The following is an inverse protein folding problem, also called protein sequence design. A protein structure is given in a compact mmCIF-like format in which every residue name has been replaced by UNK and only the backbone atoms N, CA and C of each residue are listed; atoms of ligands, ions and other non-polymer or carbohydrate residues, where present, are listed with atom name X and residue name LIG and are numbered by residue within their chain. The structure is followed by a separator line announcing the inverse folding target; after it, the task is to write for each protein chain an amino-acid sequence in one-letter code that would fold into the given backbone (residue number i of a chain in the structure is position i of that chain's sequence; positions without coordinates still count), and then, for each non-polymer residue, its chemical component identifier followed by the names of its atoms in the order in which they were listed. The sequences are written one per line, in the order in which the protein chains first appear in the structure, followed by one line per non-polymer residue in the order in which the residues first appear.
data_IF_193579877023
#
_entry.id   IF_193579877023
#
_cell.length_a   1.000
_cell.length_b   1.000
_cell.length_c   1.000
_cell.angle_alpha   90.00
_cell.angle_beta   90.00
_cell.angle_gamma   90.00
#
_symmetry.space_group_name_H-M   'P 1'
#
loop_
_entity.id
_entity.type
_entity.pdbx_description
1 polymer ?
#
# COMPACT_ATOMS: atom_id res chain seq x y z
N UNK A 1 2.28 -15.98 16.88
CA UNK A 1 3.42 -16.61 17.05
C UNK A 1 4.74 -15.53 16.49
N UNK A 2 5.13 -15.08 17.34
CA UNK A 2 6.18 -13.72 16.81
C UNK A 2 7.30 -13.75 18.68
N UNK A 3 8.41 -13.91 18.32
CA UNK A 3 9.26 -13.69 19.65
C UNK A 3 10.80 -12.82 18.64
N UNK A 4 11.28 -12.27 20.18
CA UNK A 4 12.76 -11.67 19.83
C UNK A 4 13.64 -12.83 20.38
N UNK A 5 14.59 -12.64 19.35
CA UNK A 5 16.07 -13.60 19.90
C UNK A 5 17.02 -12.76 19.95
N UNK A 6 18.10 -13.09 21.18
CA UNK A 6 19.13 -11.66 21.26
C UNK A 6 20.53 -13.37 20.34
N UNK A 7 21.02 -13.41 19.82
CA UNK A 7 22.50 -14.21 19.32
C UNK A 7 23.44 -13.52 19.18
N UNK A 8 24.42 -13.93 20.88
CA UNK A 8 25.76 -13.21 20.87
C UNK A 8 26.39 -13.77 19.24
N UNK A 9 27.77 -13.38 19.18
CA UNK A 9 27.76 -13.25 17.89
C UNK A 9 29.00 -14.91 18.07
N UNK A 10 28.87 -15.76 17.89
CA UNK A 10 30.42 -17.10 18.09
C UNK A 10 31.58 -16.88 17.79
N UNK A 11 32.03 -15.40 17.09
CA UNK A 11 33.79 -15.24 16.82
C UNK A 11 33.19 -13.64 17.51
N UNK A 12 34.64 -13.33 18.21
CA UNK A 12 35.15 -12.22 18.39
C UNK A 12 34.95 -11.54 17.10
N UNK A 13 34.32 -10.58 17.49
CA UNK A 13 34.39 -9.15 16.52
C UNK A 13 35.79 -8.98 16.26
N UNK A 14 36.76 -8.63 14.93
CA UNK A 14 37.96 -8.33 14.95
C UNK A 14 38.29 -7.33 15.35
N UNK A 15 38.87 -7.20 16.76
CA UNK A 15 39.01 -5.66 17.04
C UNK A 15 39.85 -5.07 15.99
N UNK A 16 39.15 -3.84 15.38
CA UNK A 16 40.32 -2.86 14.50
C UNK A 16 40.70 -1.82 14.78
N UNK A 17 42.32 -2.59 14.79
CA UNK A 17 43.72 -1.76 15.40
C UNK A 17 44.01 -1.42 14.97
N UNK A 18 44.13 0.06 14.18
CA UNK A 18 44.90 1.05 13.31
C UNK A 18 46.88 0.51 13.18
N UNK A 19 47.02 -0.17 14.80
CA UNK A 19 48.04 -0.98 14.80
C UNK A 19 48.68 -2.09 13.86
N UNK A 20 47.80 -2.65 14.01
CA UNK A 20 48.10 -4.14 12.86
C UNK A 20 48.23 -4.04 11.57
N UNK A 21 47.69 -3.52 10.86
CA UNK A 21 46.80 -3.15 9.82
C UNK A 21 47.30 -2.48 8.86
N UNK A 22 48.52 -1.87 8.89
CA UNK A 22 48.63 -0.28 8.25
C UNK A 22 48.40 -0.01 6.88
N UNK A 23 49.01 -1.17 6.17
CA UNK A 23 48.81 -1.22 4.17
C UNK A 23 47.29 -1.36 3.76
N UNK A 24 46.69 -2.32 4.91
CA UNK A 24 45.34 -2.48 4.12
C UNK A 24 44.00 -1.23 4.61
N UNK A 25 44.81 -0.37 5.88
CA UNK A 25 44.07 0.67 6.07
C UNK A 25 43.85 1.93 5.01
N UNK A 26 45.11 2.04 4.30
CA UNK A 26 44.98 2.68 2.97
C UNK A 26 44.23 2.38 2.17
N UNK A 27 43.90 1.58 1.87
CA UNK A 27 43.34 1.23 0.57
C UNK A 27 41.93 1.51 1.43
N UNK A 28 41.48 0.60 2.52
CA UNK A 28 40.15 0.94 3.31
C UNK A 28 39.70 2.59 3.24
N UNK A 29 40.79 3.11 3.52
CA UNK A 29 40.57 4.94 3.34
C UNK A 29 40.13 5.35 1.81
N UNK A 30 40.87 4.63 1.21
CA UNK A 30 40.27 5.50 -0.10
C UNK A 30 39.43 5.01 -0.30
N UNK A 31 39.20 3.71 -0.51
CA UNK A 31 37.92 3.31 -1.01
C UNK A 31 36.60 3.72 -0.17
N UNK A 32 36.66 4.24 0.79
CA UNK A 32 35.71 5.05 1.45
C UNK A 32 35.01 6.69 1.16
N UNK A 33 36.22 7.44 0.80
CA UNK A 33 36.67 8.37 0.28
C UNK A 33 35.85 8.20 -1.40
N UNK A 34 36.02 7.56 -1.69
CA UNK A 34 35.69 7.12 -3.66
C UNK A 34 34.20 6.95 -3.08
N UNK A 35 33.75 6.27 -1.83
CA UNK A 35 32.57 5.63 -2.09
C UNK A 35 31.53 7.62 -1.85
N UNK A 36 31.80 7.75 -0.41
CA UNK A 36 31.52 9.60 -0.47
C UNK A 36 30.98 10.34 -1.44
N UNK A 37 32.39 10.61 -2.06
CA UNK A 37 32.52 11.38 -2.94
C UNK A 37 31.49 10.45 -4.28
N UNK A 38 31.30 9.37 -3.99
CA UNK A 38 30.12 8.80 -5.68
C UNK A 38 28.99 9.34 -5.11
N UNK A 39 28.81 9.57 -3.21
CA UNK A 39 27.43 9.79 -2.88
C UNK A 39 26.84 11.03 -3.61
N UNK A 40 27.87 12.27 -3.61
CA UNK A 40 27.92 13.25 -3.52
C UNK A 40 27.82 13.93 -2.35
N UNK A 41 28.49 13.64 -1.06
CA UNK A 41 28.94 14.04 -0.11
C UNK A 41 30.09 14.88 -0.30
N UNK A 42 29.89 16.30 0.20
CA UNK A 42 30.95 17.22 0.22
C UNK A 42 31.55 17.12 1.79
N UNK A 43 32.86 16.07 2.03
CA UNK A 43 33.52 15.78 3.10
C UNK A 43 34.25 17.47 3.76
N UNK A 44 34.19 18.63 3.35
CA UNK A 44 34.61 19.19 3.98
C UNK A 44 33.96 20.29 5.04
N UNK A 45 32.79 20.10 4.69
CA UNK A 45 31.57 20.78 5.38
C UNK A 45 29.91 20.14 5.39
N UNK A 46 29.31 20.29 6.60
CA UNK A 46 28.02 19.61 6.36
C UNK A 46 26.95 20.40 5.79
N UNK A 47 26.12 20.06 5.08
CA UNK A 47 25.14 20.63 4.00
C UNK A 47 24.32 21.78 4.58
N UNK A 48 23.72 21.38 6.09
CA UNK A 48 22.54 22.23 6.89
C UNK A 48 23.63 23.59 7.45
N UNK A 49 24.43 23.34 7.95
CA UNK A 49 24.98 24.19 9.32
C UNK A 49 26.32 24.55 8.21
N UNK A 50 26.74 24.26 7.20
CA UNK A 50 28.33 24.57 7.41
C UNK A 50 29.66 24.43 8.45
N UNK A 51 29.03 23.37 8.97
CA UNK A 51 30.34 23.29 10.06
C UNK A 51 31.28 22.11 9.52
N UNK A 52 32.54 22.50 9.81
CA UNK A 52 33.30 21.66 9.26
C UNK A 52 33.29 20.67 9.88
N UNK A 53 33.49 19.50 8.58
CA UNK A 53 34.16 18.33 9.35
C UNK A 53 35.56 17.69 9.84
N UNK A 54 35.46 17.23 10.69
CA UNK A 54 36.59 17.41 11.26
C UNK A 54 37.27 16.13 10.55
N UNK A 55 38.41 16.60 10.20
CA UNK A 55 39.39 15.97 9.36
C UNK A 55 39.78 13.70 9.56
N UNK A 56 39.66 13.32 8.73
CA UNK A 56 39.51 12.16 9.32
C UNK A 56 41.07 11.63 9.34
N UNK A 57 41.37 10.82 10.30
CA UNK A 57 42.50 10.13 10.98
C UNK A 57 42.62 9.16 11.09
N UNK A 58 43.75 8.13 11.35
CA UNK A 58 43.59 6.36 11.69
C UNK A 58 42.54 6.42 12.84
N UNK A 59 43.02 6.50 13.70
CA UNK A 59 42.22 6.70 15.17
C UNK A 59 41.03 7.25 15.36
N UNK A 60 40.49 8.23 14.90
CA UNK A 60 39.09 8.68 14.22
C UNK A 60 37.98 7.66 13.96
N UNK A 61 38.98 6.81 12.45
CA UNK A 61 38.46 6.08 11.52
C UNK A 61 37.85 4.92 12.70
N UNK A 62 39.00 4.96 13.44
CA UNK A 62 39.10 3.44 14.28
C UNK A 62 38.12 3.02 15.27
N UNK A 63 38.09 4.61 16.15
CA UNK A 63 36.86 4.98 16.56
C UNK A 63 35.32 4.70 16.27
N UNK A 64 35.18 5.49 15.06
CA UNK A 64 33.59 5.09 14.28
C UNK A 64 33.41 4.06 13.84
N UNK A 65 34.63 3.00 13.29
CA UNK A 65 34.33 1.96 13.04
C UNK A 65 34.21 0.80 14.22
N UNK A 66 34.61 0.77 15.04
CA UNK A 66 34.63 0.21 16.46
C UNK A 66 33.26 0.85 17.02
N UNK A 67 32.80 1.99 17.10
CA UNK A 67 31.69 2.31 16.80
C UNK A 67 30.17 1.76 16.25
N UNK A 68 30.52 1.36 14.86
CA UNK A 68 29.91 1.33 14.22
C UNK A 68 29.48 -0.55 14.15
N UNK A 69 30.37 -0.99 14.31
CA UNK A 69 30.87 -2.52 14.52
C UNK A 69 29.74 -3.26 15.17
N UNK A 70 28.62 -3.99 14.74
CA UNK A 70 27.90 -4.93 15.58
C UNK A 70 28.06 -5.56 16.88
N UNK A 71 27.96 -5.17 18.00
CA UNK A 71 28.46 -5.98 18.75
C UNK A 71 27.36 -7.20 19.38
N UNK A 72 26.43 -6.97 18.78
CA UNK A 72 25.37 -8.39 18.65
C UNK A 72 24.09 -8.41 17.85
N UNK A 73 24.11 -9.46 17.54
CA UNK A 73 22.73 -9.51 16.38
C UNK A 73 21.35 -9.45 17.20
N UNK A 74 20.26 -9.13 16.87
CA UNK A 74 19.15 -9.24 17.42
C UNK A 74 18.48 -9.50 15.76
N UNK A 75 17.88 -10.85 16.50
CA UNK A 75 16.35 -11.74 15.36
C UNK A 75 15.46 -11.11 16.05
N UNK A 76 14.04 -10.70 15.22
CA UNK A 76 12.66 -10.55 15.33
C UNK A 76 12.35 -11.68 14.49
N UNK A 77 11.41 -12.56 15.24
CA UNK A 77 10.32 -13.55 14.10
C UNK A 77 9.16 -12.61 14.26
N UNK A 78 8.22 -12.39 13.34
CA UNK A 78 6.82 -12.17 13.36
C UNK A 78 6.48 -13.09 12.47
N UNK A 79 4.84 -12.84 12.62
CA UNK A 79 3.92 -13.21 11.94
C UNK A 79 3.61 -12.15 10.73
N UNK A 80 3.82 -13.01 9.35
CA UNK A 80 3.30 -11.77 8.35
C UNK A 80 1.62 -11.67 8.22
N UNK A 81 1.26 -12.47 9.01
CA UNK A 81 -0.64 -12.23 8.54
C UNK A 81 -1.14 -11.17 8.53
N UNK A 82 -0.85 -10.19 9.47
CA UNK A 82 -0.65 -8.56 9.20
C UNK A 82 0.22 -7.97 8.32
N UNK A 83 -0.77 -7.01 7.39
CA UNK A 83 -0.17 -6.28 6.41
C UNK A 83 1.36 -4.99 7.12
N UNK A 84 0.60 -4.65 8.71
CA UNK A 84 1.68 -4.17 9.45
C UNK A 84 2.45 -4.70 10.24
N UNK A 85 2.52 -6.37 10.23
CA UNK A 85 3.12 -7.09 11.23
C UNK A 85 4.84 -6.68 11.41
N UNK A 86 5.32 -6.55 10.21
CA UNK A 86 6.90 -6.31 10.32
C UNK A 86 7.03 -4.70 10.98
N UNK A 87 6.65 -3.63 10.55
CA UNK A 87 7.22 -2.25 11.16
C UNK A 87 6.37 -2.67 12.48
N UNK A 88 5.38 -2.93 13.02
CA UNK A 88 4.94 -3.24 14.41
C UNK A 88 6.36 -4.03 15.29
N UNK A 89 5.82 -4.78 14.78
CA UNK A 89 7.22 -5.80 15.97
C UNK A 89 8.55 -5.52 16.16
N UNK A 90 8.83 -4.23 14.77
CA UNK A 90 9.99 -3.15 14.69
C UNK A 90 10.11 -2.42 15.86
N UNK A 91 8.80 -1.85 15.75
CA UNK A 91 8.44 -0.41 16.60
C UNK A 91 8.44 -0.75 18.31
N UNK A 92 7.94 -2.54 18.50
CA UNK A 92 7.69 -3.10 20.04
C UNK A 92 9.28 -3.52 20.40
N UNK A 93 10.11 -3.58 19.65
CA UNK A 93 11.65 -3.96 20.17
C UNK A 93 12.06 -2.38 20.22
N UNK A 94 11.91 -1.53 18.98
CA UNK A 94 13.05 -0.58 19.51
C UNK A 94 12.27 0.19 20.70
N UNK A 95 11.29 0.31 21.04
CA UNK A 95 10.63 1.08 22.39
C UNK A 95 11.24 -0.06 23.36
N UNK A 96 11.33 -1.25 23.36
CA UNK A 96 12.05 -1.93 24.53
C UNK A 96 13.62 -1.93 24.88
N UNK A 97 13.77 -1.49 23.52
CA UNK A 97 15.64 -1.04 23.66
C UNK A 97 15.52 -0.13 24.35
N UNK A 98 14.53 0.99 23.80
CA UNK A 98 15.00 2.39 24.53
C UNK A 98 14.76 2.30 25.96
N UNK A 99 13.35 1.39 26.50
CA UNK A 99 13.12 1.63 27.66
C UNK A 99 14.17 0.75 28.72
N UNK A 100 14.92 -0.16 27.76
CA UNK A 100 16.29 -0.76 28.88
C UNK A 100 17.25 -0.13 28.86
N UNK A 101 17.39 1.12 27.84
CA UNK A 101 18.71 1.87 27.72
C UNK A 101 18.31 3.31 28.74
N UNK A 102 17.27 3.37 29.18
CA UNK A 102 17.48 4.82 30.04
C UNK A 102 18.05 4.53 31.20
N UNK A 103 18.70 6.12 31.96
CA UNK A 103 19.18 6.44 32.98
C UNK A 103 17.93 5.91 33.99
N UNK A 104 18.32 4.76 35.74
CA UNK A 104 17.70 4.71 36.80
C UNK A 104 16.81 5.77 37.56
N UNK A 105 17.22 7.12 36.75
CA UNK A 105 16.51 8.19 37.47
C UNK A 105 15.51 8.56 36.66
N UNK A 106 14.87 8.22 35.52
CA UNK A 106 13.86 8.39 34.37
C UNK A 106 12.98 7.24 34.67
N UNK A 107 11.76 7.37 34.32
CA UNK A 107 10.44 6.71 34.49
C UNK A 107 10.36 6.16 33.01
N UNK A 108 10.14 4.99 32.87
CA UNK A 108 10.20 4.36 31.41
C UNK A 108 8.76 4.35 30.49
N UNK A 109 7.84 4.72 31.44
CA UNK A 109 6.68 4.60 30.72
C UNK A 109 6.13 6.13 30.17
N UNK A 110 7.09 7.48 30.80
CA UNK A 110 7.21 8.65 29.89
C UNK A 110 7.98 8.66 28.45
N UNK A 111 8.49 7.47 28.36
CA UNK A 111 9.33 7.25 26.51
C UNK A 111 9.00 6.34 26.08
N UNK A 112 8.48 7.13 24.68
CA UNK A 112 8.21 6.29 23.85
C UNK A 112 8.10 6.29 21.77
N UNK A 113 8.18 5.48 20.86
CA UNK A 113 8.32 5.92 19.76
C UNK A 113 7.15 5.51 18.92
N UNK A 114 6.49 6.49 18.22
CA UNK A 114 5.36 5.81 17.90
C UNK A 114 5.78 6.22 16.31
N UNK A 115 5.17 5.05 15.49
CA UNK A 115 5.76 5.31 13.79
C UNK A 115 4.14 5.05 13.09
N UNK A 116 4.47 6.09 12.42
CA UNK A 116 2.99 6.40 11.76
C UNK A 116 3.36 6.33 9.98
N UNK A 117 2.72 5.19 9.07
CA UNK A 117 2.88 5.16 7.74
C UNK A 117 2.48 6.08 7.31
N UNK A 118 2.97 7.46 6.57
CA UNK A 118 1.97 8.36 5.33
C UNK A 118 2.30 7.65 3.56
N UNK A 119 1.18 7.43 3.21
CA UNK A 119 1.92 7.04 2.04
C UNK A 119 2.28 8.19 0.92
N UNK A 120 3.24 7.86 -0.17
CA UNK A 120 3.66 9.38 -0.84
C UNK A 120 2.25 8.34 -1.60
N UNK A 121 1.98 10.02 -2.24
CA UNK A 121 0.64 10.19 -2.91
C UNK A 121 1.69 9.90 -4.48
N UNK A 122 1.17 8.53 -4.69
CA UNK A 122 1.53 8.15 -6.67
C UNK A 122 1.01 8.73 -7.47
N UNK A 123 1.40 9.71 -8.44
CA UNK A 123 0.22 10.65 -9.63
C UNK A 123 -0.44 9.82 -10.57
N UNK A 124 0.77 8.14 -10.49
CA UNK A 124 0.18 7.35 -11.25
C UNK A 124 -1.11 6.30 -10.92
N UNK A 125 -1.51 6.06 -9.61
CA UNK A 125 -2.36 5.64 -8.67
C UNK A 125 -3.64 6.58 -8.73
N UNK A 126 -3.62 7.87 -8.45
CA UNK A 126 -4.59 8.89 -8.93
C UNK A 126 -6.03 7.94 -10.11
N UNK A 127 -4.67 7.95 -11.00
CA UNK A 127 -5.44 7.35 -12.29
C UNK A 127 -5.85 6.24 -12.51
N UNK A 128 -5.47 5.09 -11.73
CA UNK A 128 -5.32 3.75 -11.23
C UNK A 128 -7.17 3.52 -10.36
N UNK A 129 -6.90 4.52 -9.42
CA UNK A 129 -8.16 4.32 -8.31
C UNK A 129 -9.69 4.46 -9.50
N UNK A 130 -9.39 5.24 -10.61
CA UNK A 130 -10.24 5.27 -11.52
C UNK A 130 -10.86 3.85 -11.83
N UNK A 131 -10.00 3.02 -12.15
CA UNK A 131 -10.34 1.54 -12.34
C UNK A 131 -11.64 1.01 -11.86
N UNK A 132 -11.36 1.06 -10.72
CA UNK A 132 -12.60 0.13 -9.38
C UNK A 132 -13.87 1.26 -9.89
N UNK A 133 -13.69 2.19 -9.99
CA UNK A 133 -14.67 3.23 -10.45
C UNK A 133 -15.84 2.78 -11.65
N UNK A 134 -14.60 2.49 -12.70
CA UNK A 134 -14.99 2.83 -14.07
C UNK A 134 -15.67 1.07 -14.10
N UNK A 135 -14.97 -0.30 -13.24
CA UNK A 135 -15.60 -0.87 -13.20
C UNK A 135 -17.58 -1.27 -12.49
N UNK A 136 -17.16 -0.42 -11.75
CA UNK A 136 -18.86 -0.40 -11.44
C UNK A 136 -19.17 0.26 -12.30
N UNK A 137 -19.30 1.15 -12.95
CA UNK A 137 -20.08 1.87 -13.77
C UNK A 137 -20.12 1.13 -14.69
N UNK A 138 -19.14 0.00 -15.64
CA UNK A 138 -19.83 -0.78 -16.30
C UNK A 138 -20.39 -1.63 -15.75
N UNK A 139 -20.80 -2.18 -14.71
CA UNK A 139 -21.42 -3.29 -14.25
C UNK A 139 -22.67 -2.73 -14.11
N UNK A 140 -23.37 -1.46 -13.86
CA UNK A 140 -24.14 -0.86 -13.44
C UNK A 140 -24.98 -0.22 -15.33
N UNK A 141 -23.96 -0.40 -16.23
CA UNK A 141 -24.36 -0.28 -17.24
C UNK A 141 -25.02 -1.22 -18.13
N UNK A 142 -24.59 -2.70 -17.97
CA UNK A 142 -24.71 -4.13 -18.00
C UNK A 142 -26.04 -4.27 -17.56
N UNK A 143 -26.28 -4.20 -16.20
CA UNK A 143 -27.67 -4.21 -15.67
C UNK A 143 -28.40 -4.01 -15.86
N UNK A 144 -28.57 -2.06 -16.30
CA UNK A 144 -29.56 -1.55 -17.37
C UNK A 144 -29.95 -2.03 -18.45
N UNK A 145 -28.97 -2.77 -19.12
CA UNK A 145 -29.04 -3.01 -20.69
C UNK A 145 -30.27 -4.57 -19.75
N UNK A 146 -29.78 -5.00 -19.66
CA UNK A 146 -30.49 -6.64 -18.86
C UNK A 146 -31.84 -6.06 -18.63
N UNK A 147 -32.04 -5.47 -17.80
CA UNK A 147 -33.31 -5.18 -17.23
C UNK A 147 -33.95 -4.72 -18.30
N UNK A 148 -33.77 -3.87 -19.11
CA UNK A 148 -34.08 -3.26 -20.61
C UNK A 148 -34.81 -3.88 -21.70
N UNK A 149 -33.83 -5.31 -21.74
CA UNK A 149 -33.96 -6.36 -22.67
C UNK A 149 -35.11 -7.12 -22.02
N UNK A 150 -34.98 -7.93 -20.72
CA UNK A 150 -35.89 -8.20 -19.74
C UNK A 150 -37.24 -7.55 -20.42
N UNK A 151 -37.40 -6.11 -19.98
CA UNK A 151 -38.71 -5.36 -20.04
C UNK A 151 -39.29 -5.89 -21.49
N UNK A 152 -38.54 -5.56 -22.36
CA UNK A 152 -38.67 -5.69 -24.46
C UNK A 152 -39.19 -7.32 -24.66
N UNK A 153 -38.31 -7.72 -23.63
CA UNK A 153 -38.72 -9.53 -24.16
C UNK A 153 -39.88 -9.60 -23.26
N UNK A 154 -40.31 -9.60 -22.43
CA UNK A 154 -41.61 -9.54 -21.64
C UNK A 154 -42.66 -8.68 -22.59
N UNK A 155 -43.06 -7.82 -23.21
CA UNK A 155 -43.92 -7.29 -23.92
C UNK A 155 -44.19 -7.87 -25.51
N UNK A 156 -43.32 -8.61 -26.08
CA UNK A 156 -43.22 -9.88 -27.23
C UNK A 156 -44.17 -10.72 -26.61
N UNK A 157 -43.85 -10.97 -25.85
CA UNK A 157 -44.80 -12.36 -25.23
C UNK A 157 -46.20 -12.02 -25.28
N UNK A 158 -46.95 -11.31 -24.55
CA UNK A 158 -48.21 -10.52 -24.47
C UNK A 158 -48.64 -10.48 -26.15
N UNK A 159 -48.04 -9.67 -27.44
CA UNK A 159 -48.01 -9.70 -28.72
C UNK A 159 -48.30 -11.14 -29.26
N UNK A 160 -47.84 -12.08 -28.55
CA UNK A 160 -47.77 -13.57 -29.52
C UNK A 160 -48.94 -13.76 -28.73
N UNK A 161 -48.90 -13.88 -27.73
CA UNK A 161 -50.72 -14.44 -27.20
C UNK A 161 -51.96 -14.05 -28.10
N UNK A 162 -52.26 -12.49 -28.20
CA UNK A 162 -53.23 -11.89 -28.45
C UNK A 162 -53.18 -12.07 -30.27
N UNK A 163 -52.48 -12.30 -30.55
CA UNK A 163 -52.75 -13.56 -31.73
C UNK A 163 -52.92 -14.52 -31.63
N UNK A 164 -52.83 -15.87 -30.68
CA UNK A 164 -53.17 -16.89 -30.82
C UNK A 164 -54.29 -16.99 -30.12
N UNK A 165 -54.83 -16.10 -29.87
CA UNK A 165 -56.44 -15.70 -28.99
C UNK A 165 -57.21 -14.99 -30.13
N UNK A 166 -56.84 -14.41 -31.18
CA UNK A 166 -57.57 -13.98 -31.72
C UNK A 166 -58.35 -12.63 -31.42
N UNK A 167 -57.98 -12.11 -30.45
CA UNK A 167 -58.41 -11.38 -29.79
C UNK A 167 -58.17 -9.23 -30.40
N UNK A 168 -57.28 -9.55 -31.64
CA UNK A 168 -57.49 -8.07 -32.55
C UNK A 168 -58.89 -8.35 -32.82
N UNK A 169 -58.92 -9.03 -33.41
CA UNK A 169 -60.37 -9.62 -34.46
C UNK A 169 -61.79 -9.11 -33.70
N UNK A 170 -61.66 -10.21 -32.38
CA UNK A 170 -62.98 -9.80 -31.86
C UNK A 170 -63.02 -8.38 -31.21
N UNK A 171 -62.16 -7.71 -31.46
CA UNK A 171 -62.15 -6.29 -31.03
C UNK A 171 -62.64 -5.30 -31.98
N UNK A 172 -62.05 -5.61 -33.30
CA UNK A 172 -62.13 -5.05 -34.49
C UNK A 172 -63.67 -5.14 -34.78
N UNK A 173 -64.42 -6.70 -34.53
CA UNK A 173 -65.71 -6.50 -34.70
C UNK A 173 -66.47 -5.51 -33.94
N UNK A 174 -65.95 -5.31 -32.36
CA UNK A 174 -66.36 -4.88 -31.38
C UNK A 174 -66.75 -3.23 -32.10
N UNK A 175 -65.92 -2.88 -33.18
CA UNK A 175 -65.56 -1.64 -33.56
C UNK A 175 -64.73 -0.48 -32.87
N UNK A 176 -63.89 -1.23 -32.10
CA UNK A 176 -62.62 -0.21 -32.00
C UNK A 176 -61.96 -0.51 -33.09
N UNK A 177 -61.44 0.49 -33.03
CA UNK A 177 -60.66 1.56 -34.15
C UNK A 177 -58.82 0.76 -33.60
N UNK A 178 -58.18 0.84 -34.81
CA UNK A 178 -56.84 0.51 -34.80
C UNK A 178 -56.06 0.82 -34.46
N UNK A 179 -55.76 2.37 -34.50
CA UNK A 179 -54.95 3.48 -33.34
C UNK A 179 -55.40 3.56 -32.12
N UNK A 180 -57.10 2.93 -31.64
CA UNK A 180 -56.97 3.25 -30.02
C UNK A 180 -56.64 2.16 -29.30
N UNK A 181 -56.29 0.55 -29.89
CA UNK A 181 -55.95 -0.82 -29.66
C UNK A 181 -54.33 -0.04 -29.56
N UNK A 182 -53.62 0.50 -30.01
CA UNK A 182 -51.85 0.61 -29.97
C UNK A 182 -52.17 1.57 -28.51
N UNK A 183 -53.11 3.35 -28.52
CA UNK A 183 -53.12 3.50 -27.43
C UNK A 183 -52.99 2.69 -25.97
N UNK A 184 -53.67 1.73 -26.24
CA UNK A 184 -53.93 1.48 -24.94
C UNK A 184 -53.10 0.49 -24.98
N UNK A 185 -52.55 -0.53 -25.60
CA UNK A 185 -51.13 -0.94 -25.40
C UNK A 185 -49.67 -0.54 -25.17
N UNK A 186 -49.76 0.55 -25.57
CA UNK A 186 -48.94 1.18 -24.86
C UNK A 186 -48.91 2.07 -23.29
N UNK A 187 -50.37 2.10 -22.98
CA UNK A 187 -50.33 2.80 -21.80
C UNK A 187 -50.25 1.56 -21.02
N UNK A 188 -50.93 0.10 -21.12
CA UNK A 188 -50.65 -1.15 -20.74
C UNK A 188 -49.33 -1.50 -20.35
N UNK A 189 -48.27 -1.28 -21.17
CA UNK A 189 -46.69 -1.30 -21.83
C UNK A 189 -46.10 -0.32 -20.23
N UNK A 190 -46.62 0.88 -20.72
CA UNK A 190 -46.00 1.75 -19.47
C UNK A 190 -46.40 1.28 -18.41
N UNK A 191 -47.55 1.11 -17.52
CA UNK A 191 -47.91 0.73 -16.83
C UNK A 191 -47.26 -0.58 -15.87
N UNK A 192 -47.02 -1.50 -17.21
CA UNK A 192 -46.26 -2.77 -16.50
C UNK A 192 -44.64 -2.45 -16.19
N UNK A 193 -44.07 -1.13 -16.73
CA UNK A 193 -42.77 -0.92 -16.29
C UNK A 193 -42.49 -0.46 -15.20
N UNK A 194 -43.92 0.04 -14.56
CA UNK A 194 -43.70 0.62 -13.23
C UNK A 194 -44.38 0.32 -12.08
N UNK A 195 -44.49 -0.90 -11.98
CA UNK A 195 -44.87 -1.77 -11.17
C UNK A 195 -43.34 -3.02 -11.19
#
# INVERSE_FOLDING_TARGET
YGGISLVTLPHEVTEISATKTGKDWDRLYTHLMEFFESMGFNNTSLPVDGTPIPEWNMTRLETVLNQVTPKYNIKIWFNNQGWVALPVYTNIFFNAHLRAALPEAENPDDYGIEVINHPIRNPLEVSVSDGSSVAAEMALSVSILIAFCSVTAGTCLFTVEDRSSECKHLQFVSGMRHNFHGCCWLATCDTALFQ
#
